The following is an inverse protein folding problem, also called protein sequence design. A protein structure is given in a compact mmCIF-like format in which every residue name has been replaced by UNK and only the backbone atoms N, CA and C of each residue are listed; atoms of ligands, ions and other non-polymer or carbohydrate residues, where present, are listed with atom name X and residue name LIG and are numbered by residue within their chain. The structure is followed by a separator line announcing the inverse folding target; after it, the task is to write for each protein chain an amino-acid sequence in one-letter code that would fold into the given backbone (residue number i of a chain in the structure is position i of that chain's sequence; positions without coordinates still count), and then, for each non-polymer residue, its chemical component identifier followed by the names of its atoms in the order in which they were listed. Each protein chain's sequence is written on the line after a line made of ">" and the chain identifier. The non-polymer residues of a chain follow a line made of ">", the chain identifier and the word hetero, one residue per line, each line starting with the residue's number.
data_IF_104666889147
#
_entry.id   IF_104666889147
#
_cell.length_a   1.000
_cell.length_b   1.000
_cell.length_c   1.000
_cell.angle_alpha   90.00
_cell.angle_beta   90.00
_cell.angle_gamma   90.00
#
_symmetry.space_group_name_H-M   'P 1'
#
loop_
_entity.id
_entity.type
_entity.pdbx_description
1 polymer ?
#
# COMPACT_ATOMS: atom_id res chain seq x y z
N UNK A 1 -2.53 10.20 -2.24
CA UNK A 1 -2.23 9.00 -3.12
C UNK A 1 -0.72 9.45 -2.98
N UNK A 2 0.30 8.55 -2.77
CA UNK A 2 1.90 8.58 -2.43
C UNK A 2 2.08 7.34 -3.04
N UNK A 3 1.82 6.65 -3.94
CA UNK A 3 2.21 5.59 -4.57
C UNK A 3 3.62 5.42 -4.89
N UNK A 4 4.57 4.60 -4.90
CA UNK A 4 5.89 4.48 -4.76
C UNK A 4 6.56 4.50 -6.62
N UNK A 5 6.41 6.38 -6.56
CA UNK A 5 6.88 6.90 -7.74
C UNK A 5 8.31 7.53 -7.13
N UNK A 6 9.20 7.80 -8.12
CA UNK A 6 10.53 8.68 -7.85
C UNK A 6 11.66 7.21 -7.57
N UNK A 7 11.24 5.81 -7.53
CA UNK A 7 12.17 4.98 -7.09
C UNK A 7 11.96 3.36 -7.53
N UNK A 8 12.70 2.88 -7.79
CA UNK A 8 12.59 1.24 -7.65
C UNK A 8 11.57 0.63 -6.29
N UNK A 9 10.28 0.11 -6.28
CA UNK A 9 9.69 0.08 -4.76
C UNK A 9 11.01 -1.48 -4.76
N UNK A 10 10.52 -1.83 -3.07
CA UNK A 10 11.49 -2.71 -2.38
C UNK A 10 9.86 -3.19 -1.75
N UNK A 11 10.51 -4.88 -1.37
CA UNK A 11 10.37 -5.21 -0.39
C UNK A 11 10.04 -5.00 0.88
N UNK A 12 8.56 -5.16 1.81
CA UNK A 12 7.98 -4.75 2.26
C UNK A 12 7.43 -2.99 2.24
N UNK A 13 7.32 -2.36 1.07
CA UNK A 13 7.30 -1.21 0.88
C UNK A 13 5.63 -1.13 1.23
N UNK A 14 4.86 -0.30 1.67
CA UNK A 14 3.71 -0.03 1.79
C UNK A 14 2.75 0.96 1.10
N UNK A 15 1.53 1.12 0.16
CA UNK A 15 1.14 2.08 0.34
C UNK A 15 -0.76 1.89 0.77
N UNK A 16 -1.57 2.70 0.94
CA UNK A 16 -2.99 2.92 1.17
C UNK A 16 -3.85 3.54 0.51
N UNK A 17 -4.74 2.74 -0.45
CA UNK A 17 -6.17 3.09 -1.22
C UNK A 17 -7.17 2.29 -0.94
N UNK A 18 -8.41 3.70 -0.79
CA UNK A 18 -9.83 3.00 -0.90
C UNK A 18 -10.09 2.16 0.36
N UNK A 19 -9.02 2.39 1.76
CA UNK A 19 -9.37 1.39 2.46
C UNK A 19 -8.59 0.11 2.69
N UNK A 20 -7.61 -0.36 1.59
CA UNK A 20 -7.38 -1.06 1.36
C UNK A 20 -5.20 -0.70 1.79
N UNK A 21 -4.58 -1.61 2.31
CA UNK A 21 -3.34 -1.73 2.25
C UNK A 21 -2.83 -2.58 1.07
N UNK A 22 -1.70 -2.49 0.62
CA UNK A 22 -0.68 -2.58 -0.62
C UNK A 22 0.37 -3.01 0.15
N UNK A 23 0.99 -3.85 0.33
CA UNK A 23 2.60 -4.65 0.35
C UNK A 23 3.39 -5.29 -0.27
N UNK A 24 4.30 -4.68 -0.78
CA UNK A 24 4.98 -5.49 -1.81
C UNK A 24 5.74 -6.87 -1.04
N UNK A 25 5.71 -7.65 -1.31
CA UNK A 25 6.34 -9.25 -0.83
C UNK A 25 7.67 -9.72 -1.35
N UNK A 26 7.27 -9.56 -2.78
CA UNK A 26 8.35 -10.13 -3.56
C UNK A 26 8.59 -9.39 -4.97
N UNK A 27 9.92 -9.10 -5.05
CA UNK A 27 10.61 -8.58 -6.36
C UNK A 27 11.07 -9.47 -6.99
N UNK A 28 10.90 -9.11 -8.53
CA UNK A 28 11.42 -10.16 -9.22
C UNK A 28 12.30 -8.53 -10.40
N UNK A 29 13.59 -8.84 -10.20
CA UNK A 29 14.38 -7.61 -10.68
C UNK A 29 14.02 -6.15 -10.77
N UNK A 30 12.84 -5.23 -11.57
CA UNK A 30 12.69 -4.38 -11.16
C UNK A 30 10.88 -4.15 -11.60
N UNK A 31 10.81 -5.32 -11.43
CA UNK A 31 8.78 -5.99 -11.11
C UNK A 31 8.49 -6.34 -9.98
N UNK A 32 7.19 -5.90 -9.79
CA UNK A 32 6.60 -6.23 -8.71
C UNK A 32 6.26 -7.41 -8.89
N UNK A 33 6.56 -8.88 -8.28
CA UNK A 33 6.06 -10.05 -8.60
C UNK A 33 4.54 -10.31 -7.50
N UNK A 34 5.05 -10.07 -6.90
CA UNK A 34 3.56 -10.58 -5.56
C UNK A 34 3.52 -9.35 -4.54
N UNK A 35 2.16 -9.35 -3.83
CA UNK A 35 1.44 -8.33 -3.53
C UNK A 35 0.77 -9.17 -2.24
N UNK A 36 0.87 -8.23 -1.13
CA UNK A 36 -0.05 -8.53 -0.03
C UNK A 36 -1.22 -7.48 0.16
N UNK A 37 -2.63 -8.22 0.15
CA UNK A 37 -3.52 -6.91 -0.02
C UNK A 37 -4.48 -6.92 1.30
N UNK A 38 -4.48 -5.95 2.51
CA UNK A 38 -5.14 -6.49 3.02
C UNK A 38 -6.44 -5.20 3.75
N UNK A 39 -7.57 -5.19 3.70
CA UNK A 39 -8.72 -4.39 4.16
C UNK A 39 -7.98 -4.10 5.50
N UNK A 40 -7.91 -2.49 5.42
CA UNK A 40 -8.27 -1.91 6.76
C UNK A 40 -9.52 -0.84 7.16
N UNK A 41 -10.14 -1.53 8.37
CA UNK A 41 -11.45 -0.90 8.31
C UNK A 41 -11.28 0.69 8.31
N UNK A 42 -11.98 1.76 7.28
CA UNK A 42 -11.41 3.20 7.36
C UNK A 42 -11.98 3.70 8.81
N UNK A 43 -11.15 4.75 9.40
CA UNK A 43 -11.18 4.98 11.00
C UNK A 43 -12.36 6.13 10.84
N UNK A 44 -13.59 6.03 10.76
CA UNK A 44 -14.12 7.03 10.60
C UNK A 44 -13.80 8.09 11.84
N UNK A 45 -13.04 9.24 11.48
CA UNK A 45 -13.00 10.05 12.11
C UNK A 45 -15.06 10.62 12.46
N UNK A 46 -15.18 10.51 14.19
CA UNK A 46 -16.44 11.06 14.45
C UNK A 46 -16.42 12.58 14.57
N UNK A 47 -16.65 13.67 13.35
CA UNK A 47 -16.76 15.08 13.45
C UNK A 47 -17.64 15.24 14.56
N UNK A 48 -18.07 15.59 15.42
CA UNK A 48 -18.99 15.88 16.47
C UNK A 48 -19.40 17.23 16.15
N UNK A 49 -20.43 17.62 15.53
CA UNK A 49 -21.12 18.91 15.02
C UNK A 49 -20.83 20.43 16.12
#
# INVERSE_FOLDING_TARGET
>A
MNLLFGRIPRETDKTYWEGYTFEVVDMDNTRIDKILVSYVEPVVEQTEE
#
